data_IF_842550778816
#
_entry.id   IF_842550778816
#
_cell.length_a   1.000
_cell.length_b   1.000
_cell.length_c   1.000
_cell.angle_alpha   90.00
_cell.angle_beta   90.00
_cell.angle_gamma   90.00
#
_symmetry.space_group_name_H-M   'P 1'
#
loop_
_entity.id
_entity.type
_entity.pdbx_description
1 polymer ?
#
# COMPACT_ATOMS: atom_id res chain seq x y z
N UNK A 1 13.35 -10.80 -17.08
CA UNK A 1 14.23 -10.85 -16.37
C UNK A 1 13.27 -10.48 -14.73
N UNK A 2 12.54 -11.34 -14.16
CA UNK A 2 11.83 -10.89 -13.00
C UNK A 2 11.64 -9.47 -12.96
N UNK A 3 10.64 -8.15 -12.87
CA UNK A 3 10.97 -7.02 -12.61
C UNK A 3 11.14 -7.25 -11.13
N UNK A 4 10.83 -7.96 -10.00
CA UNK A 4 10.75 -7.84 -8.42
C UNK A 4 11.78 -8.74 -8.22
N UNK A 5 12.79 -9.09 -7.58
CA UNK A 5 13.64 -10.06 -7.16
C UNK A 5 13.30 -10.46 -5.38
N UNK A 6 13.45 -11.44 -4.98
CA UNK A 6 13.79 -11.75 -3.52
C UNK A 6 12.35 -11.78 -2.88
N UNK A 7 11.09 -12.03 -3.90
CA UNK A 7 9.62 -12.21 -3.04
C UNK A 7 9.36 -13.57 -2.81
N UNK A 8 9.06 -14.27 -2.37
CA UNK A 8 7.82 -13.31 -1.11
C UNK A 8 8.79 -12.68 0.24
N UNK A 9 7.95 -11.28 0.89
CA UNK A 9 8.97 -10.79 1.81
C UNK A 9 8.10 -11.65 3.16
N UNK A 10 9.26 -12.15 3.95
CA UNK A 10 8.75 -12.66 5.25
C UNK A 10 8.85 -11.63 6.30
N UNK A 11 8.31 -11.69 7.15
CA UNK A 11 8.26 -10.95 8.93
C UNK A 11 8.28 -11.84 9.71
N UNK A 12 8.02 -11.57 11.11
CA UNK A 12 7.49 -12.25 11.79
C UNK A 12 6.09 -12.86 12.24
N UNK A 13 5.24 -11.91 11.51
CA UNK A 13 4.00 -12.09 11.40
C UNK A 13 3.12 -12.58 10.08
N UNK A 14 3.69 -12.06 8.80
CA UNK A 14 3.32 -11.62 7.75
C UNK A 14 4.11 -12.72 6.59
N UNK A 15 3.31 -12.88 5.60
CA UNK A 15 4.22 -12.70 4.17
C UNK A 15 3.89 -12.13 3.57
N UNK A 16 4.16 -11.24 2.64
CA UNK A 16 4.01 -10.23 1.96
C UNK A 16 4.35 -10.66 0.04
N UNK A 17 2.85 -11.32 -0.23
CA UNK A 17 3.31 -12.13 -1.58
C UNK A 17 2.61 -11.40 -3.19
N UNK A 18 3.41 -11.82 -4.14
CA UNK A 18 2.20 -11.62 -5.28
C UNK A 18 0.57 -11.70 -4.86
N UNK A 19 -0.25 -11.34 -5.51
CA UNK A 19 -1.28 -12.00 -5.54
C UNK A 19 -1.77 -12.56 -6.77
N UNK A 20 -2.82 -13.94 -6.26
CA UNK A 20 -2.58 -15.15 -7.14
C UNK A 20 -4.24 -15.40 -6.85
N UNK A 21 -4.33 -15.84 -7.98
CA UNK A 21 -5.52 -16.97 -8.31
C UNK A 21 -6.37 -17.44 -6.45
N UNK A 22 -7.48 -16.94 -6.68
CA UNK A 22 -8.52 -17.44 -5.19
C UNK A 22 -7.97 -16.45 -3.88
N UNK A 23 -7.11 -15.71 -4.33
CA UNK A 23 -7.66 -14.08 -3.40
C UNK A 23 -8.62 -13.12 -3.63
N UNK A 24 -9.80 -13.34 -4.47
CA UNK A 24 -10.49 -12.42 -4.88
C UNK A 24 -11.77 -12.43 -3.78
N UNK A 25 -12.37 -13.38 -3.07
CA UNK A 25 -12.88 -13.36 -2.18
C UNK A 25 -12.26 -12.30 -1.02
N UNK A 26 -11.39 -12.38 -0.55
CA UNK A 26 -10.65 -11.53 0.60
C UNK A 26 -10.54 -9.94 0.13
N UNK A 27 -9.54 -9.93 -1.01
CA UNK A 27 -9.51 -8.79 -1.89
C UNK A 27 -10.90 -7.95 -1.85
N UNK A 28 -11.90 -8.62 -2.13
CA UNK A 28 -13.48 -7.64 -2.45
C UNK A 28 -14.08 -7.90 -0.98
N UNK A 29 -13.38 -8.61 0.06
CA UNK A 29 -14.24 -7.92 1.51
C UNK A 29 -13.60 -7.26 2.15
N UNK A 30 -12.32 -6.59 1.88
CA UNK A 30 -11.37 -5.64 1.89
C UNK A 30 -12.30 -4.76 1.19
N UNK A 31 -12.23 -4.27 -0.04
CA UNK A 31 -12.35 -3.36 -0.97
C UNK A 31 -13.46 -3.45 -1.24
N UNK A 32 -15.08 -3.90 -0.81
CA UNK A 32 -16.02 -3.31 -0.34
C UNK A 32 -16.53 -3.03 0.59
N UNK A 33 -15.25 -2.94 1.63
CA UNK A 33 -16.15 -2.62 3.02
C UNK A 33 -16.01 -0.89 3.40
N UNK A 34 -16.79 -0.04 3.45
CA UNK A 34 -17.00 1.01 3.55
C UNK A 34 -16.30 2.11 4.23
N UNK A 35 -15.65 1.48 5.59
CA UNK A 35 -14.98 1.54 6.63
C UNK A 35 -13.67 1.52 6.04
N UNK A 36 -13.27 0.52 5.49
CA UNK A 36 -11.58 0.71 4.57
C UNK A 36 -11.52 2.20 3.32
N UNK A 37 -12.72 1.58 2.74
CA UNK A 37 -12.90 2.44 1.86
C UNK A 37 -12.59 4.15 1.96
N UNK A 38 -13.61 4.18 3.00
CA UNK A 38 -13.89 5.67 3.60
C UNK A 38 -13.16 6.73 3.02
N UNK A 39 -11.68 6.85 3.02
CA UNK A 39 -10.81 7.95 2.34
C UNK A 39 -10.08 7.47 0.80
N UNK A 40 -10.59 6.43 0.57
CA UNK A 40 -10.09 5.95 -0.82
C UNK A 40 -10.23 7.29 -2.01
N UNK A 41 -9.55 7.09 -2.91
CA UNK A 41 -9.67 8.32 -4.08
C UNK A 41 -10.53 7.29 -5.08
N UNK A 42 -11.48 6.50 -4.82
CA UNK A 42 -12.42 5.34 -5.39
C UNK A 42 -13.15 4.98 -4.79
N UNK A 43 -14.74 4.49 -5.12
CA UNK A 43 -15.88 4.29 -4.15
C UNK A 43 -15.31 2.63 -3.97
N UNK A 44 -16.18 2.00 -2.87
CA UNK A 44 -16.11 0.63 -2.59
C UNK A 44 -16.56 0.21 -3.51
N UNK A 45 -15.74 -1.24 -3.31
CA UNK A 45 -15.95 -2.17 -5.23
C UNK A 45 -17.66 -2.96 -4.82
N UNK A 46 -17.88 -2.52 -5.79
CA UNK A 46 -20.03 -3.05 -6.03
C UNK A 46 -19.65 -4.38 -6.57
N UNK A 47 -19.35 -5.32 -6.95
CA UNK A 47 -18.68 -6.84 -6.76
C UNK A 47 -17.75 -7.35 -7.05
N UNK A 48 -17.49 -8.87 -7.11
CA UNK A 48 -16.20 -9.75 -7.20
C UNK A 48 -14.95 -9.75 -8.13
N UNK A 49 -16.33 -8.96 -8.92
CA UNK A 49 -15.10 -8.61 -10.54
C UNK A 49 -14.01 -8.08 -10.57
N UNK A 50 -14.51 -6.92 -10.12
CA UNK A 50 -13.45 -6.08 -9.44
C UNK A 50 -12.13 -6.33 -8.98
N UNK A 51 -12.29 -6.98 -8.04
CA UNK A 51 -11.16 -8.05 -7.56
C UNK A 51 -10.77 -8.63 -8.42
N UNK A 52 -11.14 -9.54 -9.17
CA UNK A 52 -10.85 -10.01 -10.65
C UNK A 52 -10.00 -9.44 -11.06
N UNK A 53 -10.69 -7.99 -11.86
CA UNK A 53 -9.75 -7.49 -12.89
C UNK A 53 -8.72 -6.56 -11.94
N UNK A 54 -8.16 -6.52 -10.57
CA UNK A 54 -7.02 -6.26 -9.97
C UNK A 54 -6.10 -7.59 -9.92
N UNK A 55 -6.33 -8.45 -9.86
CA UNK A 55 -5.67 -9.74 -9.29
C UNK A 55 -4.84 -9.48 -11.25
N UNK A 56 -5.65 -10.01 -12.20
CA UNK A 56 -5.42 -10.40 -13.51
C UNK A 56 -4.00 -8.77 -14.37
N UNK A 57 -4.63 -7.67 -13.82
CA UNK A 57 -4.01 -6.34 -14.49
C UNK A 57 -2.77 -6.39 -13.21
N UNK A 58 -2.56 -7.02 -12.06
CA UNK A 58 -1.36 -7.14 -11.45
C UNK A 58 -0.08 -8.29 -11.98
N UNK A 59 -1.44 -9.57 -12.07
CA UNK A 59 -0.81 -10.64 -12.90
C UNK A 59 0.23 -9.79 -14.27
N UNK A 60 -0.29 -9.63 -15.27
CA UNK A 60 0.15 -9.16 -16.21
C UNK A 60 0.86 -7.52 -15.75
N UNK A 61 1.32 -6.71 -14.96
CA UNK A 61 1.43 -5.78 -15.28
C UNK A 61 2.49 -5.55 -14.05
N UNK A 62 2.68 -6.40 -13.22
CA UNK A 62 3.65 -6.88 -12.30
C UNK A 62 4.91 -6.47 -12.99
N UNK A 63 5.41 -4.99 -12.85
CA UNK A 63 6.13 -4.57 -13.72
C UNK A 63 7.68 -3.57 -13.44
N UNK A 64 8.34 -2.85 -13.61
CA UNK A 64 9.39 -1.98 -13.11
C UNK A 64 8.47 -0.77 -12.34
N UNK A 65 7.47 -0.65 -12.81
CA UNK A 65 6.64 0.71 -12.16
C UNK A 65 5.56 0.41 -11.21
N UNK A 66 5.01 -0.93 -11.15
CA UNK A 66 4.25 -1.14 -10.35
C UNK A 66 4.18 -2.46 -9.62
N UNK A 67 4.63 -2.24 -8.53
CA UNK A 67 4.60 -3.39 -7.60
C UNK A 67 3.36 -3.53 -6.17
N UNK A 68 2.02 -4.70 -6.58
CA UNK A 68 1.41 -4.62 -5.31
C UNK A 68 1.85 -6.43 -4.66
N UNK A 69 1.78 -6.11 -3.10
CA UNK A 69 1.85 -7.44 -2.31
C UNK A 69 0.60 -7.33 -1.70
N UNK A 70 -0.07 -8.98 -1.98
CA UNK A 70 -1.14 -9.34 -0.46
C UNK A 70 -0.41 -9.32 1.00
N UNK A 71 -0.66 -8.91 2.12
CA UNK A 71 -0.53 -9.10 3.19
C UNK A 71 -1.04 -10.03 3.83
N UNK A 72 -0.24 -11.44 3.71
CA UNK A 72 -1.12 -12.64 4.06
C UNK A 72 -0.41 -13.09 5.89
N UNK A 73 -1.44 -13.90 6.52
CA UNK A 73 -0.67 -13.88 8.14
C UNK A 73 -0.11 -14.93 7.96
N UNK A 74 0.88 -15.11 8.64
CA UNK A 74 2.10 -16.70 8.42
C UNK A 74 1.43 -17.71 9.08
N UNK A 75 0.54 -17.27 9.83
CA UNK A 75 -0.81 -18.38 10.76
C UNK A 75 -1.83 -18.45 9.71
N UNK A 76 -2.40 -19.54 9.29
CA UNK A 76 -3.88 -19.78 9.12
C UNK A 76 -3.85 -19.25 7.54
N UNK A 77 -2.60 -18.92 6.53
CA UNK A 77 -2.72 -18.30 5.25
C UNK A 77 -3.72 -17.53 4.79
N UNK A 78 -4.46 -16.31 5.61
CA UNK A 78 -5.52 -15.33 5.66
C UNK A 78 -5.05 -14.47 4.72
N UNK A 79 -5.06 -13.67 3.74
CA UNK A 79 -4.91 -12.56 3.05
C UNK A 79 -5.99 -11.73 3.95
N UNK A 80 -5.18 -10.29 4.54
CA UNK A 80 -5.89 -9.49 5.41
C UNK A 80 -5.64 -8.16 5.28
N UNK A 81 -5.04 -7.91 3.78
CA UNK A 81 -4.62 -6.69 3.17
C UNK A 81 -3.76 -6.59 2.13
N UNK A 82 -3.52 -5.41 1.39
CA UNK A 82 -2.76 -5.60 0.20
C UNK A 82 -1.62 -4.06 0.72
N UNK A 83 -0.25 -4.32 0.07
CA UNK A 83 0.79 -3.27 0.14
C UNK A 83 0.93 -2.52 -1.39
N UNK A 84 1.53 -1.82 -1.87
CA UNK A 84 2.12 -1.56 -2.74
C UNK A 84 3.23 -0.37 -3.02
N UNK A 85 4.01 -0.27 -3.66
CA UNK A 85 4.26 0.46 -4.84
C UNK A 85 3.73 0.74 -5.66
N UNK A 86 3.60 2.12 -6.13
CA UNK A 86 3.25 2.45 -7.48
C UNK A 86 4.33 3.77 -8.07
N UNK A 87 3.73 3.79 -9.10
CA UNK A 87 4.62 5.11 -9.80
C UNK A 87 5.66 5.04 -9.57
N UNK A 88 7.05 3.92 -9.86
CA UNK A 88 8.02 3.96 -9.59
C UNK A 88 8.87 4.74 -10.89
N UNK A 89 9.35 5.36 -10.64
CA UNK A 89 10.42 6.62 -11.55
C UNK A 89 11.54 6.12 -11.23
N UNK A 90 12.42 5.07 -12.23
CA UNK A 90 13.75 4.67 -12.03
C UNK A 90 14.54 5.56 -12.06
N UNK A 91 14.15 6.63 -12.67
CA UNK A 91 15.29 7.62 -13.24
C UNK A 91 15.00 8.40 -12.05
N UNK A 92 14.68 9.34 -11.65
CA UNK A 92 14.01 10.21 -10.14
C UNK A 92 14.44 9.04 -8.89
N UNK A 93 14.60 7.64 -8.60
CA UNK A 93 14.22 6.99 -7.84
C UNK A 93 13.43 6.89 -6.69
N UNK A 94 12.16 7.40 -7.41
CA UNK A 94 10.77 7.63 -6.61
C UNK A 94 9.61 6.63 -6.56
N UNK A 95 9.00 6.58 -5.70
CA UNK A 95 7.61 5.82 -5.44
C UNK A 95 6.71 6.19 -4.76
N UNK A 96 5.14 6.20 -4.92
CA UNK A 96 4.66 6.21 -3.88
C UNK A 96 3.99 4.86 -3.30
N UNK A 97 3.47 4.67 -2.31
CA UNK A 97 2.89 4.14 -1.36
C UNK A 97 1.60 3.88 -1.22
N UNK A 98 0.83 2.77 -1.18
CA UNK A 98 -0.48 2.70 -1.30
C UNK A 98 -0.79 1.66 -0.21
N UNK A 99 -1.85 1.15 0.72
CA UNK A 99 -1.99 -0.09 1.63
C UNK A 99 -3.49 0.22 1.73
N UNK A 100 -3.82 -1.09 2.17
CA UNK A 100 -5.15 -1.13 2.44
C UNK A 100 -5.32 -2.66 3.77
N UNK A 101 -5.77 -2.68 4.74
CA UNK A 101 -6.18 -3.54 5.12
C UNK A 101 -7.54 -3.74 5.84
N UNK A 102 -8.03 -5.58 5.60
CA UNK A 102 -9.36 -5.50 6.04
C UNK A 102 -9.31 -4.79 8.03
N UNK A 103 -11.09 -3.96 8.10
CA UNK A 103 -11.48 -4.09 8.83
C UNK A 103 -11.16 -4.39 10.61
N UNK A 104 -11.40 -5.64 10.58
CA UNK A 104 -11.07 -6.90 11.13
C UNK A 104 -9.58 -7.21 11.70
N UNK A 105 -8.74 -6.82 10.86
CA UNK A 105 -6.81 -7.14 11.07
C UNK A 105 -6.71 -5.35 11.87
N UNK A 106 -7.80 -4.55 12.27
CA UNK A 106 -6.59 -3.15 12.49
C UNK A 106 -6.53 -3.30 14.28
N UNK A 107 -5.23 -2.73 15.18
CA UNK A 107 -5.02 -2.56 15.78
C UNK A 107 -4.40 -3.40 16.23
N UNK A 108 -3.79 -4.38 15.03
CA UNK A 108 -3.02 -5.89 15.83
C UNK A 108 -1.27 -5.34 15.06
N UNK A 109 -0.94 -3.86 14.83
CA UNK A 109 0.23 -3.27 14.04
C UNK A 109 0.74 -4.02 12.46
N UNK A 110 -0.26 -4.72 12.09
CA UNK A 110 0.11 -5.63 10.91
C UNK A 110 0.39 -4.72 9.99
N UNK A 111 -0.13 -3.81 9.65
CA UNK A 111 0.33 -2.50 9.01
C UNK A 111 1.41 -1.89 8.61
N UNK A 112 1.78 -1.76 9.61
CA UNK A 112 3.14 -1.03 10.17
C UNK A 112 4.09 -2.08 10.02
N UNK A 113 3.89 -3.67 10.15
CA UNK A 113 4.84 -4.55 10.15
C UNK A 113 5.78 -4.59 8.63
N UNK A 114 4.13 -5.03 7.47
CA UNK A 114 4.16 -5.14 6.36
C UNK A 114 4.74 -3.66 5.32
N UNK A 115 4.42 -2.34 6.00
CA UNK A 115 5.16 -1.47 5.47
C UNK A 115 6.51 -0.81 5.55
N UNK A 116 7.08 -1.27 6.77
CA UNK A 116 8.50 -1.75 7.53
C UNK A 116 9.10 -2.37 6.47
N UNK A 117 8.77 -3.78 6.03
CA UNK A 117 9.21 -4.82 5.19
C UNK A 117 9.19 -4.18 3.59
N UNK A 118 8.31 -3.49 3.35
CA UNK A 118 8.25 -2.90 2.36
C UNK A 118 9.01 -1.75 1.45
N UNK A 119 9.24 -0.80 2.73
CA UNK A 119 9.94 -0.03 2.73
C UNK A 119 11.17 -0.32 2.74
N UNK A 120 11.94 -1.25 3.30
CA UNK A 120 13.13 -2.13 3.24
C UNK A 120 13.60 -2.17 2.12
N UNK A 121 12.92 -3.15 1.28
CA UNK A 121 12.51 -3.53 0.01
C UNK A 121 12.37 -2.56 -0.74
N UNK A 122 12.18 -1.41 -0.75
CA UNK A 122 12.07 -0.41 -1.60
C UNK A 122 13.64 0.26 -1.88
N UNK A 123 13.42 0.67 -0.13
CA UNK A 123 15.30 1.50 -0.44
C UNK A 123 16.67 0.61 -0.52
N UNK A 124 16.64 -1.09 -0.36
CA UNK A 124 17.65 -1.42 -0.23
C UNK A 124 18.02 -2.60 -1.88
N UNK A 125 16.70 -2.83 -2.24
CA UNK A 125 16.46 -3.67 -3.50
C UNK A 125 16.11 -2.90 -4.55
N UNK A 126 14.92 -1.92 -4.69
CA UNK A 126 15.20 -1.08 -5.73
C UNK A 126 15.51 0.12 -5.76
N UNK A 127 16.64 0.27 -4.48
CA UNK A 127 17.06 1.44 -4.67
C UNK A 127 16.64 3.01 -4.96
N UNK A 128 15.71 2.99 -3.90
CA UNK A 128 15.03 4.66 -4.23
C UNK A 128 15.77 5.33 -3.40
N UNK A 129 15.35 6.24 -3.64
CA UNK A 129 15.82 7.51 -2.60
C UNK A 129 14.71 8.47 -2.03
N UNK A 130 13.24 8.24 -2.63
CA UNK A 130 12.40 8.91 -2.07
C UNK A 130 10.98 7.78 -1.95
N UNK A 131 9.97 7.25 -1.07
CA UNK A 131 8.57 7.24 -1.01
C UNK A 131 7.80 8.19 -0.91
N UNK A 132 6.96 8.37 -1.53
CA UNK A 132 5.82 9.53 -1.15
C UNK A 132 4.41 8.47 -0.50
N UNK A 133 3.72 9.17 0.05
CA UNK A 133 2.50 9.04 0.25
C UNK A 133 1.19 10.25 0.44
N UNK A 134 0.11 9.88 -0.55
CA UNK A 134 -1.04 10.80 -0.62
C UNK A 134 -2.13 10.17 0.18
N UNK A 135 -2.68 11.25 0.97
CA UNK A 135 -3.86 10.55 2.01
C UNK A 135 -4.52 11.58 2.31
N UNK A 136 -6.01 11.08 2.47
CA UNK A 136 -6.78 12.40 2.97
C UNK A 136 -6.66 13.12 4.13
N UNK A 137 -6.54 14.07 4.67
CA UNK A 137 -6.29 14.51 5.93
C UNK A 137 -7.41 14.17 6.83
N UNK A 138 -8.31 13.76 6.74
CA UNK A 138 -9.48 13.08 7.84
C UNK A 138 -8.79 12.01 7.99
N UNK A 139 -7.52 11.32 7.75
CA UNK A 139 -7.10 10.04 7.60
C UNK A 139 -6.25 9.69 8.99
N UNK A 140 -6.60 10.06 10.36
CA UNK A 140 -5.76 10.08 11.06
C UNK A 140 -4.90 9.45 11.43
N UNK A 141 -5.87 7.56 10.86
CA UNK A 141 -5.05 6.50 11.30
C UNK A 141 -4.11 6.20 10.43
N UNK A 142 -3.97 6.60 8.79
CA UNK A 142 -2.89 6.92 7.63
C UNK A 142 -2.10 7.74 8.62
N UNK A 143 -2.40 8.57 8.53
CA UNK A 143 -1.26 9.90 8.90
C UNK A 143 -0.45 9.59 10.25
N UNK A 144 -0.91 8.93 11.58
CA UNK A 144 -0.14 8.30 12.32
C UNK A 144 0.60 7.34 12.39
N UNK A 145 0.39 6.25 11.14
CA UNK A 145 1.34 5.26 10.82
C UNK A 145 2.03 5.90 10.15
N UNK A 146 2.12 6.58 8.92
CA UNK A 146 3.11 7.22 8.36
C UNK A 146 4.26 7.96 9.16
N UNK A 147 3.51 8.80 9.83
CA UNK A 147 4.92 9.48 11.06
C UNK A 147 5.80 8.70 11.84
N UNK A 148 4.73 7.48 12.19
CA UNK A 148 5.74 6.48 12.87
C UNK A 148 6.68 5.70 12.16
N UNK A 149 6.54 5.50 10.71
CA UNK A 149 7.26 4.85 9.98
C UNK A 149 8.44 5.78 9.49
N UNK A 150 8.36 7.13 10.09
CA UNK A 150 9.48 8.18 9.81
C UNK A 150 9.06 9.00 8.48
N UNK A 151 8.03 8.86 7.79
CA UNK A 151 7.42 9.63 6.67
C UNK A 151 6.99 11.70 7.43
N UNK A 152 7.54 12.56 7.08
CA UNK A 152 7.18 13.93 7.15
C UNK A 152 5.86 13.97 6.05
N UNK A 153 4.80 15.14 6.94
CA UNK A 153 4.32 15.58 6.13
C UNK A 153 4.74 17.15 5.80
N UNK A 154 4.54 17.13 4.00
CA UNK A 154 5.47 18.36 3.19
C UNK A 154 4.55 19.25 2.84
N UNK A 155 3.13 18.96 2.69
CA UNK A 155 1.74 19.70 2.13
C UNK A 155 0.70 19.72 2.12
N UNK A 156 -0.64 20.27 1.71
CA UNK A 156 -1.66 20.04 1.51
C UNK A 156 -1.91 20.59 -0.06
N UNK A 157 -2.51 20.18 -0.57
CA UNK A 157 -3.35 20.09 -1.72
C UNK A 157 -5.14 20.12 -1.65
N UNK A 158 -5.51 21.34 -1.57
CA UNK A 158 -7.05 21.10 -1.77
C UNK A 158 -7.66 20.77 -2.77
N UNK A 159 -8.99 20.23 -2.42
CA UNK A 159 -9.77 19.66 -3.60
C UNK A 159 -9.15 18.68 -4.76
N UNK A 160 -8.79 18.21 -4.10
CA UNK A 160 -7.52 16.51 -5.05
C UNK A 160 -8.19 16.14 -5.51
N UNK A 161 -9.27 15.24 -4.97
CA UNK A 161 -9.74 14.16 -5.48
C UNK A 161 -11.77 15.09 -5.26
N UNK A 162 -12.32 14.09 -6.11
CA UNK A 162 -13.64 14.13 -5.96
C UNK A 162 -14.57 12.63 -6.24
N UNK A 163 -14.76 12.05 -5.11
CA UNK A 163 -14.98 10.88 -5.33
C UNK A 163 -16.87 10.58 -5.05
N UNK A 164 -17.44 10.11 -5.78
CA UNK A 164 -19.17 9.96 -5.73
C UNK A 164 -19.62 11.17 -5.80
N UNK A 165 -18.54 12.54 -6.03
CA UNK A 165 -19.23 13.98 -6.13
C UNK A 165 -19.26 14.52 -4.35
N UNK A 166 -18.40 13.99 -3.75
CA UNK A 166 -17.12 14.34 -2.62
C UNK A 166 -15.94 14.63 -2.99
N UNK A 167 -15.63 16.14 -2.74
CA UNK A 167 -14.64 16.90 -2.42
C UNK A 167 -13.89 16.39 -1.66
N UNK A 168 -12.29 16.20 -1.57
CA UNK A 168 -11.60 16.15 -0.38
C UNK A 168 -10.27 16.35 -1.18
N UNK A 169 -9.63 17.18 0.10
CA UNK A 169 -7.95 17.56 0.15
C UNK A 169 -7.07 16.25 0.32
N UNK A 170 -5.89 16.49 -0.25
CA UNK A 170 -4.78 15.71 0.05
C UNK A 170 -3.63 16.42 0.98
N UNK A 171 -3.07 15.41 2.34
CA UNK A 171 -1.76 15.56 2.79
C UNK A 171 -0.80 14.69 2.07
N UNK A 172 0.37 15.40 1.59
CA UNK A 172 1.39 14.59 1.07
C UNK A 172 2.20 14.69 2.32
N UNK A 173 2.81 13.26 2.42
CA UNK A 173 3.78 13.26 2.68
C UNK A 173 5.46 12.15 2.22
N UNK A 174 6.09 12.50 2.52
CA UNK A 174 7.74 12.23 2.13
C UNK A 174 8.21 11.68 2.94
N UNK A 175 8.95 10.18 3.22
CA UNK A 175 10.22 9.64 3.33
C UNK A 175 11.72 9.76 2.32
N UNK A 176 12.53 10.03 2.67
CA UNK A 176 14.10 9.99 2.16
C UNK A 176 14.69 8.72 2.44
N UNK A 177 15.29 8.03 1.62
CA UNK A 177 16.43 7.31 2.21
C UNK A 177 17.59 7.31 3.08
N UNK A 178 17.76 8.54 3.12
CA UNK A 178 18.81 8.62 4.21
C UNK A 178 18.24 9.03 5.59
N UNK A 179 16.86 9.10 5.81
CA UNK A 179 16.08 9.43 7.00
C UNK A 179 15.38 8.10 7.67
N UNK A 180 16.05 7.05 6.63
CA UNK A 180 15.04 5.56 6.88
C UNK A 180 16.02 4.87 7.42
N UNK A 181 17.60 5.29 7.16
CA UNK A 181 18.52 4.50 6.89
C UNK A 181 18.77 4.84 8.61
N UNK A 182 19.06 6.58 8.95
CA UNK A 182 19.18 6.82 10.62
C UNK A 182 18.25 6.63 11.18
N UNK A 183 17.52 5.69 10.98
CA UNK A 183 16.35 5.12 12.35
C UNK A 183 16.76 3.10 12.46
N UNK A 184 17.38 2.94 11.58
CA UNK A 184 17.54 1.88 11.96
C UNK A 184 19.14 1.50 12.91
#
# INVERSE_FOLDING_TARGET
MQAFDNLPLRTSRLTLRPLRDGDEGALFAIYSDPKVMRYWSTPPWPNLDAARAMISRDIATMDKEYLRLGIELAHGSALVGTCALFDINATCRRAEVGYALASTAWGNGYMHEALTALLQYGFDVLNLNRVEADIDPRNDSSAKSLLRLGFSKEGDLRERWIVDGEVSDTALFGLLQREWMARS
#
